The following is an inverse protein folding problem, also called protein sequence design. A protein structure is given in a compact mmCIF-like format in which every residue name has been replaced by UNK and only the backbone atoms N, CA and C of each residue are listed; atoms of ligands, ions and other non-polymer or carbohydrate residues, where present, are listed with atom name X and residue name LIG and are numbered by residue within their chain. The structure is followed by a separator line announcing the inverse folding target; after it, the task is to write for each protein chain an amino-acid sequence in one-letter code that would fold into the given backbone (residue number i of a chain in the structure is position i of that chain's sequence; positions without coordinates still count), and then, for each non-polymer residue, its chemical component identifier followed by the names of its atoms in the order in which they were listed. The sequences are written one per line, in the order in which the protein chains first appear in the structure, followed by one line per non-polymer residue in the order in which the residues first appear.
data_IF_888744510985
#
_entry.id   IF_888744510985
#
_cell.length_a   1.000
_cell.length_b   1.000
_cell.length_c   1.000
_cell.angle_alpha   90.00
_cell.angle_beta   90.00
_cell.angle_gamma   90.00
#
_symmetry.space_group_name_H-M   'P 1'
#
loop_
_entity.id
_entity.type
_entity.pdbx_description
1 polymer ?
#
# COMPACT_ATOMS: atom_id res chain seq x y z
N UNK A 1 21.89 -12.55 -15.18
CA UNK A 1 20.84 -11.88 -14.40
C UNK A 1 19.72 -12.38 -14.86
N UNK A 2 19.17 -13.96 -15.57
CA UNK A 2 17.89 -14.37 -15.56
C UNK A 2 18.02 -15.65 -14.31
N UNK A 3 19.52 -16.43 -14.02
CA UNK A 3 19.59 -16.99 -13.05
C UNK A 3 19.23 -16.99 -11.41
N UNK A 4 19.59 -15.19 -11.17
CA UNK A 4 19.28 -15.18 -9.85
C UNK A 4 17.48 -14.64 -9.60
N UNK A 5 17.18 -14.44 -10.16
CA UNK A 5 15.62 -13.87 -10.62
C UNK A 5 14.78 -15.44 -9.48
N UNK A 6 15.10 -16.35 -10.57
CA UNK A 6 14.50 -17.57 -10.54
C UNK A 6 14.75 -18.39 -8.88
N UNK A 7 16.31 -18.63 -8.12
CA UNK A 7 16.67 -18.84 -7.15
C UNK A 7 16.29 -17.80 -5.94
N UNK A 8 15.85 -16.35 -6.59
CA UNK A 8 14.98 -15.53 -5.19
C UNK A 8 13.23 -15.71 -5.42
N UNK A 9 12.92 -16.12 -6.67
CA UNK A 9 11.36 -16.75 -6.15
C UNK A 9 10.98 -17.93 -5.84
N UNK A 10 12.46 -18.94 -6.09
CA UNK A 10 11.86 -20.75 -5.23
C UNK A 10 12.72 -20.43 -3.95
N UNK A 11 13.23 -19.19 -3.13
CA UNK A 11 13.46 -19.55 -1.67
C UNK A 11 12.14 -18.43 -1.26
N UNK A 12 10.99 -17.74 -1.84
CA UNK A 12 9.72 -17.18 -1.49
C UNK A 12 9.01 -18.52 -1.26
N UNK A 13 8.65 -19.19 -2.79
CA UNK A 13 8.06 -20.58 -2.50
C UNK A 13 8.08 -21.15 -1.85
N UNK A 14 9.93 -21.67 -1.43
CA UNK A 14 10.24 -22.41 0.11
C UNK A 14 9.54 -21.86 1.43
N UNK A 15 9.82 -20.39 1.69
CA UNK A 15 9.18 -19.73 2.83
C UNK A 15 7.76 -19.68 2.60
N UNK A 16 6.92 -19.93 1.79
CA UNK A 16 5.28 -19.99 1.78
C UNK A 16 5.38 -21.38 2.09
N UNK A 17 6.01 -22.14 1.58
CA UNK A 17 5.84 -23.55 1.77
C UNK A 17 5.54 -24.06 3.43
N UNK A 18 6.72 -23.27 3.96
CA UNK A 18 7.04 -23.43 5.35
C UNK A 18 6.13 -22.86 6.13
N UNK A 19 5.33 -21.92 5.65
CA UNK A 19 4.49 -21.09 6.48
C UNK A 19 3.27 -21.98 6.00
N UNK A 20 3.01 -23.35 6.01
CA UNK A 20 1.94 -24.05 5.32
C UNK A 20 0.36 -23.68 4.44
N UNK A 21 0.98 -22.43 3.71
CA UNK A 21 -0.37 -21.82 2.56
C UNK A 21 -0.20 -22.99 1.48
N UNK A 22 -0.95 -24.32 1.69
CA UNK A 22 -1.38 -25.45 0.95
C UNK A 22 -1.58 -25.41 -0.42
N UNK A 23 -2.30 -24.23 -0.91
CA UNK A 23 -3.05 -23.94 -1.66
C UNK A 23 -3.11 -22.85 -2.98
N UNK A 24 -1.68 -22.56 -3.29
CA UNK A 24 -1.06 -21.96 -4.54
C UNK A 24 -1.36 -23.43 -6.06
N UNK A 25 -2.09 -22.29 -6.61
CA UNK A 25 -2.46 -23.05 -7.86
C UNK A 25 -0.67 -23.44 -9.22
N UNK A 26 -0.59 -24.89 -8.30
CA UNK A 26 0.62 -25.98 -9.47
C UNK A 26 0.66 -25.54 -10.59
N UNK A 27 -0.11 -24.98 -11.38
CA UNK A 27 -0.30 -24.98 -12.77
C UNK A 27 -0.35 -23.46 -13.80
N UNK A 28 0.56 -22.85 -12.52
CA UNK A 28 1.33 -21.56 -13.43
C UNK A 28 2.08 -21.72 -14.63
N UNK A 29 2.40 -22.48 -15.41
CA UNK A 29 2.86 -22.66 -16.30
C UNK A 29 1.92 -22.98 -17.71
N UNK A 30 0.39 -23.28 -17.32
CA UNK A 30 -0.75 -22.47 -18.52
C UNK A 30 -0.94 -21.36 -18.20
N UNK A 31 -0.05 -20.20 -17.17
CA UNK A 31 -0.38 -18.60 -18.24
C UNK A 31 0.24 -18.04 -18.72
N UNK A 32 1.74 -19.11 -19.62
CA UNK A 32 2.65 -18.63 -20.55
C UNK A 32 2.36 -18.29 -21.27
N UNK A 33 0.23 -18.27 -22.55
CA UNK A 33 0.12 -18.02 -23.20
C UNK A 33 -0.86 -16.69 -23.69
N UNK A 34 -1.16 -15.78 -22.37
CA UNK A 34 -1.72 -14.52 -22.32
C UNK A 34 -0.80 -13.46 -22.97
N UNK A 35 -0.79 -13.85 -24.46
CA UNK A 35 -0.22 -12.33 -25.03
C UNK A 35 -1.37 -11.18 -25.15
N UNK A 36 -2.19 -11.18 -24.48
CA UNK A 36 -2.94 -9.66 -23.72
C UNK A 36 -2.15 -8.39 -23.65
N UNK A 37 -2.33 -8.01 -24.79
CA UNK A 37 -1.82 -6.38 -24.66
C UNK A 37 -2.56 -5.38 -23.72
N UNK A 38 -1.72 -5.01 -22.18
CA UNK A 38 -2.55 -3.88 -21.29
C UNK A 38 -2.75 -2.95 -22.09
N UNK A 39 -4.25 -2.33 -21.68
CA UNK A 39 -4.50 -0.83 -22.04
C UNK A 39 -2.81 0.07 -22.06
N UNK A 40 -2.03 -0.01 -21.72
CA UNK A 40 -0.84 0.35 -21.88
C UNK A 40 0.03 0.10 -22.77
N UNK A 41 -0.36 -1.00 -23.58
CA UNK A 41 0.25 -1.76 -24.85
C UNK A 41 1.44 -2.25 -24.03
N UNK A 42 1.82 -2.52 -22.80
CA UNK A 42 2.71 -3.51 -22.71
C UNK A 42 2.26 -4.77 -22.04
N UNK A 43 3.15 -5.66 -22.09
CA UNK A 43 2.47 -7.04 -21.81
C UNK A 43 2.50 -7.54 -20.43
N UNK A 44 1.27 -7.86 -20.01
CA UNK A 44 1.02 -8.76 -18.86
C UNK A 44 2.19 -9.44 -18.39
N UNK A 45 2.58 -9.04 -17.18
CA UNK A 45 3.81 -9.77 -16.64
C UNK A 45 2.62 -11.29 -15.77
N UNK A 46 3.04 -12.40 -15.85
CA UNK A 46 2.41 -13.16 -15.27
C UNK A 46 2.32 -13.17 -13.80
N UNK A 47 2.94 -11.97 -13.00
CA UNK A 47 2.87 -12.23 -11.66
C UNK A 47 1.79 -10.99 -11.34
N UNK A 48 1.57 -9.91 -12.48
CA UNK A 48 0.68 -8.80 -12.61
C UNK A 48 1.68 -7.76 -11.78
N UNK A 49 2.67 -7.82 -11.66
CA UNK A 49 3.66 -6.55 -11.22
C UNK A 49 3.79 -4.92 -12.14
N UNK A 50 3.44 -5.49 -13.37
CA UNK A 50 2.77 -3.95 -14.31
C UNK A 50 1.95 -2.95 -13.57
N UNK A 51 0.51 -3.79 -13.15
CA UNK A 51 -0.48 -3.27 -12.91
C UNK A 51 -0.36 -2.32 -11.16
N UNK A 52 0.54 -2.74 -10.53
CA UNK A 52 0.90 -1.92 -9.10
C UNK A 52 1.77 -0.31 -9.49
N UNK A 53 2.56 -1.17 -10.67
CA UNK A 53 3.20 0.61 -11.46
C UNK A 53 3.19 1.23 -12.48
N UNK A 54 2.27 1.13 -13.33
CA UNK A 54 1.86 1.08 -14.59
C UNK A 54 1.99 2.88 -14.83
N UNK A 55 2.81 3.82 -14.81
CA UNK A 55 2.51 5.07 -15.45
C UNK A 55 1.82 5.25 -15.95
N UNK A 56 0.47 4.50 -16.79
CA UNK A 56 -0.28 5.18 -17.32
C UNK A 56 -1.49 4.95 -16.71
N UNK A 57 -1.55 3.82 -15.46
CA UNK A 57 -2.53 3.64 -14.80
C UNK A 57 -2.80 4.87 -13.77
N UNK A 58 -2.18 6.14 -14.21
CA UNK A 58 -2.74 7.09 -13.18
C UNK A 58 -3.92 7.49 -12.17
N UNK A 59 -5.03 6.96 -13.13
CA UNK A 59 -6.50 7.15 -12.22
C UNK A 59 -6.79 5.97 -11.05
N UNK A 60 -6.30 4.95 -11.03
CA UNK A 60 -6.05 4.06 -10.21
C UNK A 60 -4.63 4.20 -9.00
N UNK A 61 -3.65 4.20 -9.34
CA UNK A 61 -2.15 4.46 -8.61
C UNK A 61 -2.81 6.03 -7.79
N UNK A 62 -3.45 7.56 -8.31
CA UNK A 62 -3.94 8.19 -7.74
C UNK A 62 -5.05 8.00 -6.48
N UNK A 63 -6.02 7.04 -7.24
CA UNK A 63 -7.46 6.57 -6.23
C UNK A 63 -7.40 6.30 -4.81
N UNK A 64 -5.61 4.93 -5.07
CA UNK A 64 -5.32 4.39 -4.06
C UNK A 64 -4.30 5.41 -2.84
N UNK A 65 -3.58 6.30 -3.57
CA UNK A 65 -3.12 7.10 -2.60
C UNK A 65 -4.37 8.20 -1.83
N UNK A 66 -5.12 8.56 -2.89
CA UNK A 66 -6.31 9.99 -2.33
C UNK A 66 -6.95 8.93 -1.02
N UNK A 67 -7.20 7.52 -1.15
CA UNK A 67 -8.17 6.99 -0.07
C UNK A 67 -7.39 6.83 0.88
N UNK A 68 -5.94 6.31 0.72
CA UNK A 68 -5.68 5.95 2.03
C UNK A 68 -4.49 7.14 2.56
N UNK A 69 -4.98 8.52 2.07
CA UNK A 69 -4.41 9.87 2.73
C UNK A 69 -5.57 10.11 3.05
N UNK A 70 -6.45 10.23 2.76
CA UNK A 70 -8.13 10.94 3.08
C UNK A 70 -8.32 9.84 4.85
N UNK A 71 -8.06 8.36 4.54
CA UNK A 71 -8.03 7.46 5.86
C UNK A 71 -7.00 7.85 7.19
N UNK A 72 -6.00 8.51 6.71
CA UNK A 72 -4.89 8.97 7.44
C UNK A 72 -5.34 10.30 8.30
N UNK A 73 -5.96 11.37 7.42
CA UNK A 73 -6.41 12.66 7.84
C UNK A 73 -7.31 12.15 8.58
N UNK A 74 -8.70 11.67 8.74
CA UNK A 74 -9.78 11.53 9.37
C UNK A 74 -9.35 10.61 10.52
N UNK A 75 -8.02 9.83 10.91
CA UNK A 75 -7.50 9.00 11.99
C UNK A 75 -6.87 10.03 12.63
N UNK A 76 -6.41 11.18 12.06
CA UNK A 76 -5.32 12.15 12.95
C UNK A 76 -6.48 12.97 13.28
N UNK A 77 -8.00 12.94 12.70
CA UNK A 77 -9.01 14.12 13.17
C UNK A 77 -9.65 13.76 14.89
N UNK A 78 -10.13 12.14 14.52
CA UNK A 78 -10.45 11.05 15.96
C UNK A 78 -9.51 11.35 16.78
N UNK A 79 -8.24 11.20 16.93
CA UNK A 79 -7.76 10.85 17.52
C UNK A 79 -7.45 12.77 18.77
N UNK A 80 -8.34 13.41 18.03
CA UNK A 80 -8.07 14.96 18.73
C UNK A 80 -7.79 16.48 18.45
N UNK A 81 -7.17 16.15 16.93
CA UNK A 81 -6.40 16.96 16.29
C UNK A 81 -6.81 16.88 14.99
N UNK A 82 -8.00 17.92 14.86
CA UNK A 82 -8.74 18.37 13.58
C UNK A 82 -7.22 18.70 12.23
N UNK A 83 -7.71 18.17 11.54
CA UNK A 83 -6.57 18.15 10.25
C UNK A 83 -7.73 18.11 8.73
N UNK A 84 -6.65 18.68 7.85
CA UNK A 84 -7.62 18.55 6.46
C UNK A 84 -6.13 17.92 5.47
N UNK A 85 -6.66 17.67 4.18
CA UNK A 85 -5.81 17.33 3.42
C UNK A 85 -5.95 18.48 2.36
N UNK A 86 -4.51 18.32 1.29
CA UNK A 86 -4.42 19.32 -0.49
C UNK A 86 -4.20 20.63 0.80
N UNK A 87 -3.56 21.43 1.57
CA UNK A 87 -4.15 22.67 2.20
C UNK A 87 -3.90 23.63 1.59
N UNK A 88 -4.62 24.48 0.99
CA UNK A 88 -4.70 25.53 0.36
C UNK A 88 -3.52 26.71 0.74
N UNK A 89 -2.60 27.32 -0.05
CA UNK A 89 -1.91 28.84 0.65
C UNK A 89 -0.90 28.28 0.60
N UNK A 90 -0.15 27.16 0.75
CA UNK A 90 1.08 26.65 0.52
C UNK A 90 1.81 26.17 -0.17
N UNK A 91 1.11 27.11 -1.93
CA UNK A 91 1.82 26.84 -3.12
C UNK A 91 3.00 27.56 -3.11
N UNK A 92 4.14 27.53 -2.50
CA UNK A 92 5.28 28.30 -3.15
C UNK A 92 5.93 27.88 -4.49
N UNK A 93 6.35 28.82 -5.07
CA UNK A 93 6.46 28.71 -6.60
C UNK A 93 7.53 27.82 -6.96
N UNK A 94 7.99 26.58 -5.84
CA UNK A 94 8.22 25.19 -6.15
C UNK A 94 7.10 23.93 -6.36
N UNK A 95 6.15 23.84 -6.40
CA UNK A 95 5.23 22.91 -6.83
C UNK A 95 5.14 22.07 -5.37
N UNK A 96 5.85 22.33 -4.13
CA UNK A 96 6.23 21.44 -2.94
C UNK A 96 4.95 21.59 -2.26
N UNK A 97 3.85 20.85 -2.43
CA UNK A 97 2.27 20.79 -1.45
C UNK A 97 2.74 19.19 -0.61
N UNK A 98 2.29 19.46 0.46
CA UNK A 98 1.85 18.36 1.39
C UNK A 98 0.68 17.90 1.30
N UNK A 99 0.70 16.34 1.89
CA UNK A 99 -0.58 15.82 1.40
C UNK A 99 -1.70 16.53 2.57
N UNK A 100 -1.28 16.93 3.81
CA UNK A 100 -2.17 17.07 4.66
C UNK A 100 -1.33 17.91 5.96
N UNK A 101 -2.03 18.77 6.52
CA UNK A 101 -1.71 19.36 7.91
C UNK A 101 -2.60 18.85 8.94
N UNK A 102 -2.31 19.33 10.49
CA UNK A 102 -2.98 19.55 11.61
C UNK A 102 -3.72 21.28 11.64
N UNK A 103 -4.62 21.12 11.82
CA UNK A 103 -4.99 22.76 12.04
C UNK A 103 -5.02 23.47 13.47
N UNK A 104 -4.62 22.39 14.32
CA UNK A 104 -3.56 23.13 15.67
C UNK A 104 -2.20 22.04 15.94
N UNK A 105 -1.92 22.91 17.11
CA UNK A 105 -0.51 21.57 17.22
C UNK A 105 -0.90 20.52 17.62
N UNK A 106 -0.08 19.73 16.98
CA UNK A 106 0.45 18.49 17.14
C UNK A 106 1.51 17.93 17.99
N UNK A 107 2.57 18.81 18.47
CA UNK A 107 3.38 18.92 19.27
C UNK A 107 3.61 20.08 19.93
N UNK A 108 4.30 20.33 21.21
CA UNK A 108 4.68 21.96 21.60
C UNK A 108 4.81 22.94 20.43
N UNK A 109 4.29 23.69 20.38
CA UNK A 109 4.08 25.26 19.13
C UNK A 109 4.08 24.39 17.84
N UNK A 110 4.14 22.73 17.27
CA UNK A 110 4.20 22.89 15.79
C UNK A 110 2.90 22.05 15.21
N UNK A 111 2.55 22.49 13.81
CA UNK A 111 1.56 21.53 13.00
C UNK A 111 2.22 20.23 13.03
N UNK A 112 1.52 19.40 12.39
CA UNK A 112 1.89 18.18 12.02
C UNK A 112 1.25 18.51 10.53
N UNK A 113 2.73 18.13 9.68
CA UNK A 113 2.24 18.10 8.39
C UNK A 113 2.98 16.43 7.81
N UNK A 114 1.98 15.97 6.54
CA UNK A 114 2.81 15.13 6.75
C UNK A 114 2.31 14.94 4.75
N UNK A 115 3.62 13.68 4.31
CA UNK A 115 3.04 13.45 3.07
C UNK A 115 3.36 11.72 2.50
N UNK A 116 2.43 11.89 2.47
CA UNK A 116 1.75 10.00 1.76
C UNK A 116 2.83 9.72 0.42
N UNK A 117 3.47 8.42 0.53
CA UNK A 117 3.46 7.60 -0.66
C UNK A 117 3.35 6.49 -0.58
N UNK A 118 3.11 5.54 -1.43
CA UNK A 118 3.22 4.02 -2.12
C UNK A 118 4.35 3.97 -3.08
N UNK A 119 5.00 2.94 -2.51
CA UNK A 119 6.08 1.98 -3.50
C UNK A 119 5.89 0.61 -3.95
N UNK A 120 5.92 0.83 -5.39
CA UNK A 120 5.96 -1.04 -5.69
C UNK A 120 7.16 -1.70 -4.78
N UNK A 121 7.13 -2.56 -3.79
CA UNK A 121 7.75 -3.70 -3.47
C UNK A 121 8.31 -4.65 -4.67
N UNK A 122 7.95 -4.79 -5.94
CA UNK A 122 7.77 -5.61 -7.00
C UNK A 122 8.92 -4.73 -8.08
N UNK A 123 9.06 -3.50 -8.04
CA UNK A 123 9.48 -2.70 -8.70
C UNK A 123 11.11 -3.35 -8.86
N UNK A 124 11.69 -2.91 -9.93
CA UNK A 124 13.04 -3.69 -10.99
C UNK A 124 14.35 -2.78 -9.39
N UNK A 125 14.00 -1.19 -9.02
CA UNK A 125 14.54 -1.00 -8.52
C UNK A 125 14.64 -1.35 -7.27
N UNK A 126 13.47 -1.82 -6.51
CA UNK A 126 12.96 -2.21 -5.36
C UNK A 126 13.18 -3.14 -4.67
N UNK A 127 12.94 -4.52 -5.38
CA UNK A 127 12.58 -5.88 -5.25
C UNK A 127 14.04 -6.38 -4.35
N UNK A 128 15.00 -5.89 -5.15
CA UNK A 128 16.25 -6.45 -4.14
C UNK A 128 16.53 -6.21 -2.95
N UNK A 129 16.26 -4.60 -2.35
CA UNK A 129 15.87 -4.27 -1.15
C UNK A 129 14.81 -4.99 -0.38
N UNK A 130 13.69 -4.72 -0.93
CA UNK A 130 12.56 -5.36 -0.51
C UNK A 130 12.71 -6.94 -0.20
N UNK A 131 13.29 -7.72 -0.88
CA UNK A 131 14.01 -8.93 -0.83
C UNK A 131 14.47 -9.41 0.30
N UNK A 132 15.59 -8.54 0.80
CA UNK A 132 16.78 -8.46 2.19
C UNK A 132 15.70 -7.93 3.22
N UNK A 133 15.24 -6.89 3.20
CA UNK A 133 14.84 -6.14 4.25
C UNK A 133 13.13 -5.40 3.97
N UNK A 134 12.23 -6.22 4.62
CA UNK A 134 10.51 -5.33 4.46
C UNK A 134 10.67 -4.03 4.71
N UNK A 135 9.92 -3.49 4.39
CA UNK A 135 9.96 -1.72 4.24
C UNK A 135 11.05 -0.78 3.80
N UNK A 136 12.12 -1.69 3.24
CA UNK A 136 13.45 -0.69 2.34
C UNK A 136 12.60 0.29 1.88
N UNK A 137 12.46 -0.07 1.01
CA UNK A 137 11.59 1.19 -0.24
C UNK A 137 10.66 2.14 0.69
N UNK A 138 10.10 1.82 1.32
CA UNK A 138 9.47 2.54 2.14
C UNK A 138 10.05 3.44 2.74
N UNK A 139 10.97 2.88 3.23
CA UNK A 139 12.40 3.79 4.26
C UNK A 139 13.09 4.64 3.45
N UNK A 140 13.63 4.28 2.14
CA UNK A 140 14.33 5.19 0.93
C UNK A 140 13.36 6.36 0.59
N UNK A 141 11.92 6.33 0.28
CA UNK A 141 10.78 6.73 0.36
C UNK A 141 10.79 8.68 0.88
N UNK A 142 10.70 7.85 2.23
CA UNK A 142 10.79 8.81 3.70
C UNK A 142 11.99 9.50 3.62
N UNK A 143 12.99 9.07 3.11
CA UNK A 143 14.24 9.83 3.09
C UNK A 143 14.25 10.59 1.85
N UNK A 144 13.73 10.85 0.65
CA UNK A 144 13.55 11.68 -0.26
C UNK A 144 12.45 12.58 0.13
N UNK A 145 11.73 12.45 0.57
CA UNK A 145 10.52 13.21 1.39
C UNK A 145 11.10 14.09 1.98
N UNK A 146 11.80 13.95 3.09
CA UNK A 146 12.47 14.34 4.01
C UNK A 146 13.35 15.58 3.68
N UNK A 147 14.08 15.02 2.28
CA UNK A 147 14.80 15.86 1.69
C UNK A 147 14.16 17.11 0.91
N UNK A 148 12.63 16.84 0.21
CA UNK A 148 11.92 17.31 -0.39
C UNK A 148 11.50 18.53 0.40
N UNK A 149 11.04 18.20 1.66
CA UNK A 149 10.23 18.74 2.88
C UNK A 149 11.15 19.54 3.37
N UNK A 150 12.56 20.00 3.47
CA UNK A 150 13.34 20.17 4.48
C UNK A 150 13.31 21.28 4.82
N UNK A 151 12.87 22.39 4.17
CA UNK A 151 12.60 23.97 4.72
C UNK A 151 11.29 23.82 5.28
N UNK A 152 10.26 23.43 4.95
CA UNK A 152 8.88 22.98 5.87
C UNK A 152 8.68 22.62 7.16
N UNK A 153 10.12 21.69 7.06
CA UNK A 153 10.56 20.67 8.37
C UNK A 153 11.00 21.68 9.23
N UNK A 154 11.75 23.09 9.23
CA UNK A 154 12.07 24.08 10.11
C UNK A 154 11.04 24.56 10.95
N UNK A 155 10.21 24.85 11.02
CA UNK A 155 8.80 25.17 11.08
C UNK A 155 7.77 24.54 11.47
N UNK A 156 7.97 23.61 10.97
CA UNK A 156 6.62 22.27 11.36
C UNK A 156 7.08 20.91 11.89
N UNK A 157 6.19 20.14 12.16
CA UNK A 157 6.62 18.35 12.16
C UNK A 157 6.46 17.77 11.03
N UNK A 158 7.20 17.81 10.14
CA UNK A 158 7.16 17.25 8.93
C UNK A 158 7.61 15.55 9.07
N UNK A 159 6.39 14.49 9.05
CA UNK A 159 6.55 13.33 8.37
C UNK A 159 6.06 12.71 7.33
N UNK A 160 7.07 12.13 6.82
CA UNK A 160 6.99 11.36 5.35
C UNK A 160 6.27 10.09 5.72
N UNK A 161 5.09 9.72 5.22
CA UNK A 161 4.32 8.50 5.66
C UNK A 161 4.64 7.50 4.22
N UNK A 162 5.66 6.57 4.24
CA UNK A 162 5.42 5.59 3.21
C UNK A 162 4.88 4.20 3.62
N UNK A 163 3.96 3.73 2.32
CA UNK A 163 4.36 2.35 2.31
C UNK A 163 4.23 1.77 1.65
N UNK A 164 4.90 0.43 1.67
CA UNK A 164 4.91 -0.47 0.10
C UNK A 164 4.06 -1.40 -0.35
N UNK A 165 3.78 -1.54 -1.40
CA UNK A 165 2.41 -2.37 -2.18
C UNK A 165 1.99 -3.20 -1.02
N UNK A 166 2.78 -4.39 -0.56
CA UNK A 166 2.53 -5.61 -0.22
C UNK A 166 2.36 -4.99 1.72
N UNK A 167 1.94 -3.99 1.50
CA UNK A 167 1.98 -3.38 3.24
C UNK A 167 3.05 -3.05 4.35
N UNK A 168 4.20 -3.15 3.74
CA UNK A 168 5.30 -2.91 4.83
C UNK A 168 5.36 -1.41 4.97
N UNK A 169 5.78 -0.94 5.80
CA UNK A 169 5.94 0.91 5.77
C UNK A 169 7.19 0.95 6.48
N UNK A 170 7.34 2.49 6.07
CA UNK A 170 8.53 2.99 6.39
C UNK A 170 8.62 3.85 7.89
N UNK A 171 10.11 3.50 8.47
CA UNK A 171 9.57 3.61 10.12
C UNK A 171 9.02 5.20 10.71
N UNK A 172 8.99 6.35 9.89
CA UNK A 172 8.14 7.15 10.33
C UNK A 172 6.76 7.30 10.10
N UNK A 173 6.23 6.97 9.03
CA UNK A 173 4.92 6.32 9.13
C UNK A 173 4.32 5.67 10.40
N UNK A 174 5.08 4.49 10.29
CA UNK A 174 4.46 3.30 11.00
C UNK A 174 4.36 3.74 12.74
N UNK A 175 5.78 4.85 12.79
CA UNK A 175 5.61 5.42 14.26
C UNK A 175 4.61 6.20 14.34
N UNK A 176 4.08 7.38 13.61
CA UNK A 176 3.14 7.94 13.78
C UNK A 176 1.38 7.27 13.60
N UNK A 177 1.62 6.74 12.49
CA UNK A 177 0.22 5.84 13.03
C UNK A 177 0.21 5.36 13.95
N UNK A 178 1.07 4.53 14.90
CA UNK A 178 1.20 3.98 16.64
C UNK A 178 1.02 4.65 17.44
N UNK A 179 1.14 6.33 17.10
CA UNK A 179 0.69 7.16 18.37
C UNK A 179 -0.96 8.11 17.85
N UNK A 180 -1.07 7.74 16.49
CA UNK A 180 -2.64 8.31 16.32
C UNK A 180 -3.48 6.99 16.40
N UNK A 181 -2.93 5.60 16.71
CA UNK A 181 -3.82 4.61 17.16
C UNK A 181 -3.80 4.85 18.68
N UNK A 182 -2.56 5.24 19.49
CA UNK A 182 -2.54 5.97 21.02
C UNK A 182 -3.54 6.66 21.28
N UNK A 183 -3.78 7.88 20.60
CA UNK A 183 -4.32 9.25 20.87
C UNK A 183 -6.02 8.81 20.79
N UNK A 184 -6.04 8.04 19.98
CA UNK A 184 -7.44 7.47 19.41
C UNK A 184 -8.32 6.73 20.57
N UNK A 185 -6.98 5.44 21.02
CA UNK A 185 -7.47 4.72 21.89
C UNK A 185 -7.88 5.66 23.52
N UNK A 186 -6.93 6.38 23.63
CA UNK A 186 -7.20 7.86 24.61
C UNK A 186 -8.44 8.67 24.66
N UNK A 187 -8.15 8.99 23.29
CA UNK A 187 -10.04 9.89 23.04
C UNK A 187 -11.38 8.92 23.06
N UNK A 188 -11.24 7.63 22.54
CA UNK A 188 -12.44 7.40 22.38
C UNK A 188 -12.75 6.01 23.52
N UNK A 189 -11.56 5.58 24.14
CA UNK A 189 -12.15 4.31 24.67
C UNK A 189 -11.92 3.05 24.29
N UNK A 190 -12.16 3.10 23.17
CA UNK A 190 -11.99 2.06 22.44
C UNK A 190 -10.37 1.37 22.53
N UNK A 191 -10.06 0.19 22.80
CA UNK A 191 -8.57 -0.38 23.27
C UNK A 191 -8.62 -1.28 21.87
N UNK A 192 -9.38 -1.26 20.91
CA UNK A 192 -8.87 -1.91 19.62
C UNK A 192 -8.66 -0.39 18.43
N UNK A 193 -8.66 0.38 18.72
CA UNK A 193 -8.79 2.02 17.78
C UNK A 193 -7.73 1.21 17.02
N UNK A 194 -6.35 1.71 17.49
CA UNK A 194 -4.79 0.91 16.90
C UNK A 194 -4.79 -0.10 16.38
N UNK A 195 -5.18 -0.99 16.59
CA UNK A 195 -5.77 -1.92 15.41
C UNK A 195 -6.51 -2.23 14.05
N UNK A 196 -7.64 -1.60 14.65
CA UNK A 196 -8.65 -0.66 13.27
C UNK A 196 -8.19 -0.17 12.14
N UNK A 197 -7.12 0.60 12.69
CA UNK A 197 -6.46 1.82 11.70
C UNK A 197 -5.76 0.87 11.01
N UNK A 198 -4.78 0.10 11.60
CA UNK A 198 -3.70 -0.65 10.49
C UNK A 198 -4.71 -1.70 9.60
N UNK A 199 -5.78 -2.34 9.85
CA UNK A 199 -6.43 -3.56 9.24
C UNK A 199 -7.29 -2.31 8.15
N UNK A 200 -7.71 -1.32 8.41
CA UNK A 200 -8.36 -0.74 7.86
C UNK A 200 -7.54 0.00 5.95
N UNK A 201 -6.49 0.62 6.65
CA UNK A 201 -5.21 0.90 5.87
C UNK A 201 -5.23 -0.19 4.81
N UNK A 202 -4.57 -1.36 5.67
CA UNK A 202 -4.22 -3.18 4.90
C UNK A 202 -5.36 -3.06 3.80
N UNK A 203 -6.63 -3.12 4.29
CA UNK A 203 -7.76 -3.33 3.20
C UNK A 203 -7.50 -1.91 2.50
N UNK A 204 -7.55 -1.20 2.67
CA UNK A 204 -7.84 0.19 1.76
C UNK A 204 -6.42 -0.11 0.70
N UNK A 205 -5.37 -0.69 0.88
CA UNK A 205 -4.42 -1.06 0.31
C UNK A 205 -4.59 -2.00 -0.37
N UNK A 206 -4.80 -3.26 -0.14
CA UNK A 206 -5.11 -4.43 -1.35
C UNK A 206 -6.29 -4.17 -2.18
N UNK A 207 -7.33 -3.67 -1.42
CA UNK A 207 -8.00 -2.80 -3.10
C UNK A 207 -7.53 -2.13 -3.44
N UNK A 208 -6.86 -1.10 -3.50
CA UNK A 208 -6.02 -0.43 -4.48
C UNK A 208 -5.39 -1.39 -5.34
N UNK A 209 -4.69 -2.27 -4.55
CA UNK A 209 -3.70 -2.94 -5.67
C UNK A 209 -4.88 -4.09 -6.65
N UNK A 210 -5.41 -4.08 -6.35
CA UNK A 210 -6.92 -5.20 -7.11
C UNK A 210 -7.35 -4.46 -8.31
N UNK A 211 -7.15 -3.10 -7.61
CA UNK A 211 -8.04 -2.12 -9.10
C UNK A 211 -7.08 -1.90 -10.18
N UNK A 212 -5.95 -1.44 -9.70
CA UNK A 212 -4.31 -0.70 -10.25
C UNK A 212 -4.41 -2.14 -11.05
N UNK A 213 -4.30 -3.49 -10.46
CA UNK A 213 -3.79 -4.55 -11.66
C UNK A 213 -5.72 -4.50 -12.79
N UNK A 214 -6.37 -4.81 -11.92
CA UNK A 214 -7.48 -5.05 -13.08
C UNK A 214 -7.55 -3.70 -14.19
N UNK A 215 -7.75 -2.26 -13.94
CA UNK A 215 -7.66 -1.55 -14.95
C UNK A 215 -6.08 -1.60 -15.69
N UNK A 216 -5.56 -1.94 -15.29
CA UNK A 216 -4.64 -2.82 -16.79
C UNK A 216 -4.97 -4.08 -17.34
N UNK A 217 -5.38 -4.58 -17.04
CA UNK A 217 -5.94 -5.99 -17.83
C UNK A 217 -6.93 -5.11 -19.09
N UNK A 218 -7.42 -6.08 -20.19
CA UNK A 218 -8.48 -5.95 -20.91
C UNK A 218 -9.26 -5.94 -20.30
N UNK A 219 -10.73 -5.36 -20.85
CA UNK A 219 -12.38 -5.84 -20.27
C UNK A 219 -12.38 -7.16 -20.10
N UNK A 220 -12.61 -7.95 -19.18
CA UNK A 220 -12.71 -9.61 -19.21
C UNK A 220 -14.49 -9.42 -19.67
N UNK A 221 -14.93 -10.48 -20.15
CA UNK A 221 -16.33 -10.80 -20.32
C UNK A 221 -16.98 -11.21 -18.83
N UNK A 222 -18.54 -11.29 -18.33
CA UNK A 222 -18.85 -11.30 -17.34
C UNK A 222 -18.58 -12.50 -16.82
N UNK A 223 -18.21 -13.84 -17.64
CA UNK A 223 -17.98 -15.26 -17.21
C UNK A 223 -16.33 -15.39 -16.92
N UNK A 224 -16.05 -14.73 -17.32
CA UNK A 224 -14.42 -14.39 -16.94
C UNK A 224 -14.00 -13.76 -15.68
N UNK A 225 -14.91 -12.81 -15.82
CA UNK A 225 -14.65 -11.55 -14.28
C UNK A 225 -15.68 -12.41 -13.00
N UNK A 226 -16.75 -13.54 -13.13
CA UNK A 226 -16.63 -14.49 -12.18
C UNK A 226 -15.78 -15.47 -11.63
N UNK A 227 -15.27 -15.59 -12.78
CA UNK A 227 -13.85 -17.28 -12.59
C UNK A 227 -12.71 -16.74 -11.97
N UNK A 228 -12.89 -15.55 -11.88
CA UNK A 228 -11.48 -14.86 -11.83
C UNK A 228 -11.84 -14.38 -10.50
N UNK A 229 -12.87 -13.57 -10.09
CA UNK A 229 -13.54 -13.41 -8.58
C UNK A 229 -13.83 -14.90 -8.02
N UNK A 230 -14.23 -16.21 -8.32
CA UNK A 230 -14.55 -17.49 -7.51
C UNK A 230 -13.13 -18.08 -7.16
N UNK A 231 -12.08 -17.53 -8.15
CA UNK A 231 -10.35 -17.95 -7.53
C UNK A 231 -9.81 -17.47 -6.58
N UNK A 232 -10.48 -16.30 -6.28
CA UNK A 232 -9.64 -15.62 -5.33
C UNK A 232 -10.27 -15.61 -4.13
N UNK A 233 -11.64 -15.83 -4.02
CA UNK A 233 -12.78 -16.01 -3.46
C UNK A 233 -12.54 -17.10 -2.78
N UNK A 234 -12.87 -18.30 -3.06
CA UNK A 234 -12.86 -20.12 -3.06
C UNK A 234 -12.14 -20.23 -1.96
N UNK A 235 -10.67 -19.71 -2.36
CA UNK A 235 -9.98 -20.39 -1.26
C UNK A 235 -9.79 -19.51 0.64
N UNK A 236 -10.69 -18.67 0.53
CA UNK A 236 -10.63 -17.39 1.48
C UNK A 236 -11.70 -18.31 2.38
N UNK A 237 -12.36 -18.90 1.40
CA UNK A 237 -13.94 -19.48 2.54
C UNK A 237 -13.53 -21.05 2.78
N UNK A 238 -12.90 -21.74 2.20
CA UNK A 238 -12.88 -22.91 2.13
C UNK A 238 -11.70 -23.83 3.69
N UNK A 239 -11.33 -22.51 4.58
CA UNK A 239 -10.45 -22.74 5.96
C UNK A 239 -11.56 -22.58 7.03
N UNK A 240 -12.46 -22.44 6.79
CA UNK A 240 -13.77 -22.46 8.25
C UNK A 240 -14.84 -23.31 8.44
N UNK A 241 -14.81 -24.03 7.53
CA UNK A 241 -16.13 -25.15 7.81
C UNK A 241 -15.95 -26.55 7.65
N UNK A 242 -14.83 -26.82 8.54
CA UNK A 242 -14.82 -28.53 8.84
C UNK A 242 -16.01 -29.08 9.65
N UNK A 243 -17.36 -29.18 9.27
CA UNK A 243 -18.18 -29.53 10.32
C UNK A 243 -18.09 -31.08 10.06
N UNK A 244 -17.31 -31.55 10.72
CA UNK A 244 -17.48 -32.97 10.93
C UNK A 244 -18.97 -33.46 11.43
N UNK A 245 -19.65 -34.23 10.43
CA UNK A 245 -20.65 -35.17 10.76
C UNK A 245 -20.65 -36.27 11.49
N UNK A 246 -21.25 -36.35 12.43
CA UNK A 246 -21.59 -37.73 13.26
C UNK A 246 -22.40 -38.16 12.92
#
# INVERSE_FOLDING_TARGET
MKNNLKETLQTVASGLESAKVTNFPTNWESFNEVNEETFCNQLVDPWGRHGLSCLKNVKGTHARHKKINDMIQVAISVSGTPAETEPRGLDKEDGKQPDGWTLYPWTIGLLLMWDYTCRDTLAASNVLGCSKEAGSAAMAAEDIKRKKYSELAKENHFIPIAQETFGSWGPSGLELLKEIGTRTIIASGNKRARANLFQNISMAMIRGNIINVKSTLPPLNKNQELLFLNSIISPLFDTHYGLESK
#
